data_IF_546390358335
#
_entry.id   IF_546390358335
#
_cell.length_a   1.000
_cell.length_b   1.000
_cell.length_c   1.000
_cell.angle_alpha   90.00
_cell.angle_beta   90.00
_cell.angle_gamma   90.00
#
_symmetry.space_group_name_H-M   'P 1'
#
loop_
_entity.id
_entity.type
_entity.pdbx_description
1 polymer ?
#
# COMPACT_ATOMS: atom_id res chain seq x y z
N UNK A 1 0.51 14.23 -2.93
CA UNK A 1 0.57 12.72 -2.35
C UNK A 1 0.03 12.02 -3.21
N UNK A 2 0.62 10.72 -3.77
CA UNK A 2 -0.68 10.37 -4.70
C UNK A 2 -1.03 8.40 -3.64
N UNK A 3 -0.76 8.21 -2.17
CA UNK A 3 -1.09 7.56 -1.51
C UNK A 3 -3.02 7.09 -1.69
N UNK A 4 -3.63 8.30 -1.94
CA UNK A 4 -5.03 8.17 -1.96
C UNK A 4 -5.10 7.25 -3.01
N UNK A 5 -4.31 7.98 -4.22
CA UNK A 5 -4.93 7.15 -5.48
C UNK A 5 -4.26 6.07 -5.72
N UNK A 6 -3.56 5.45 -4.76
CA UNK A 6 -3.02 4.01 -4.82
C UNK A 6 -4.07 3.06 -4.36
N UNK A 7 -4.39 3.59 -2.64
CA UNK A 7 -5.60 2.76 -2.06
C UNK A 7 -7.16 2.26 -3.01
N UNK A 8 -7.25 3.82 -3.75
CA UNK A 8 -8.61 4.10 -4.62
C UNK A 8 -8.06 2.81 -5.89
N UNK A 9 -6.88 2.88 -5.81
CA UNK A 9 -6.78 2.31 -7.31
C UNK A 9 -6.78 0.57 -6.95
N UNK A 10 -6.23 0.44 -6.41
CA UNK A 10 -5.94 -0.94 -5.27
C UNK A 10 -7.38 -1.53 -5.05
N UNK A 11 -8.08 -0.70 -4.30
CA UNK A 11 -9.68 -1.45 -3.99
C UNK A 11 -10.79 -1.88 -5.28
N UNK A 12 -10.21 -0.59 -6.50
CA UNK A 12 -11.39 -0.46 -7.47
C UNK A 12 -11.11 -1.58 -8.40
N UNK A 13 -9.39 -1.78 -8.74
CA UNK A 13 -9.66 -3.62 -8.86
C UNK A 13 -9.03 -4.40 -8.75
N UNK A 14 -9.09 -4.77 -7.47
CA UNK A 14 -10.23 -5.50 -6.46
C UNK A 14 -11.67 -6.36 -6.54
N UNK A 15 -12.36 -4.83 -6.21
CA UNK A 15 -13.55 -4.90 -6.85
C UNK A 15 -13.71 -5.73 -8.20
N UNK A 16 -12.93 -5.30 -8.57
CA UNK A 16 -13.36 -5.51 -10.49
C UNK A 16 -13.24 -7.34 -10.43
N UNK A 17 -12.11 -7.50 -9.91
CA UNK A 17 -11.62 -8.86 -10.11
C UNK A 17 -12.16 -9.67 -9.16
N UNK A 18 -12.89 -9.71 -7.80
CA UNK A 18 -13.84 -10.03 -7.15
C UNK A 18 -15.44 -9.86 -7.29
N UNK A 19 -15.59 -9.17 -8.80
CA UNK A 19 -16.97 -9.40 -9.17
C UNK A 19 -17.99 -8.59 -8.11
N UNK A 20 -17.35 -7.50 -7.27
CA UNK A 20 -18.05 -6.94 -6.27
C UNK A 20 -18.41 -5.00 -6.60
N UNK A 21 -19.34 -4.94 -6.39
CA UNK A 21 -19.66 -3.36 -6.44
C UNK A 21 -18.59 -2.64 -5.68
N UNK A 22 -18.64 -1.78 -6.46
CA UNK A 22 -17.58 -1.36 -5.24
C UNK A 22 -18.81 0.22 -4.81
N UNK A 23 -18.43 -0.27 -3.47
CA UNK A 23 -19.20 0.68 -2.17
C UNK A 23 -18.61 2.35 -2.38
N UNK A 24 -19.28 3.55 -2.52
CA UNK A 24 -18.37 4.63 -2.75
C UNK A 24 -17.92 5.24 -0.92
N UNK A 25 -19.12 4.86 -0.09
CA UNK A 25 -18.51 5.03 1.27
C UNK A 25 -17.05 4.49 1.46
N UNK A 26 -17.30 3.27 1.42
CA UNK A 26 -16.18 2.25 1.41
C UNK A 26 -14.51 2.83 0.89
N UNK A 27 -14.66 3.14 -0.60
CA UNK A 27 -13.75 4.06 -1.20
C UNK A 27 -12.81 5.22 -0.67
N UNK A 28 -14.17 5.79 -0.15
CA UNK A 28 -13.44 7.30 0.80
C UNK A 28 -13.13 6.89 1.69
N UNK A 29 -13.67 6.13 2.60
CA UNK A 29 -12.99 5.34 4.20
C UNK A 29 -11.58 4.99 3.63
N UNK A 30 -11.05 4.02 3.23
CA UNK A 30 -9.68 3.41 2.48
C UNK A 30 -8.46 4.51 1.94
N UNK A 31 -9.27 5.30 1.00
CA UNK A 31 -8.27 6.54 0.62
C UNK A 31 -8.26 7.38 1.57
N UNK A 32 -9.13 8.08 2.31
CA UNK A 32 -9.06 8.84 3.64
C UNK A 32 -8.02 8.30 4.61
N UNK A 33 -8.35 7.06 4.68
CA UNK A 33 -7.33 6.60 5.92
C UNK A 33 -6.27 5.98 5.49
N UNK A 34 -5.91 5.92 4.84
CA UNK A 34 -4.62 5.54 4.50
C UNK A 34 -4.07 7.17 3.84
N UNK A 35 -5.05 7.99 3.71
CA UNK A 35 -4.38 9.84 3.64
C UNK A 35 -4.09 10.10 5.38
N UNK A 36 -4.58 9.68 6.25
CA UNK A 36 -4.51 10.14 7.80
C UNK A 36 -3.41 9.59 8.56
N UNK A 37 -3.46 8.22 7.73
CA UNK A 37 -2.01 7.22 8.54
C UNK A 37 -0.54 7.76 7.97
N UNK A 38 -0.63 8.13 6.91
CA UNK A 38 0.87 8.82 5.75
C UNK A 38 0.59 10.63 6.92
N UNK A 39 -0.16 11.42 6.83
CA UNK A 39 -0.43 12.22 7.41
C UNK A 39 0.09 12.80 9.09
N UNK A 40 -0.04 11.56 9.72
CA UNK A 40 0.25 11.17 11.19
C UNK A 40 1.37 10.66 10.71
N UNK A 41 1.87 10.00 10.24
CA UNK A 41 3.56 9.29 10.13
C UNK A 41 4.41 10.55 9.84
N UNK A 42 4.34 11.79 9.34
CA UNK A 42 5.00 12.46 9.14
C UNK A 42 4.98 13.81 10.05
N UNK A 43 3.65 13.58 10.58
CA UNK A 43 3.61 14.79 11.59
C UNK A 43 4.04 14.40 12.88
N UNK A 44 3.72 13.05 12.99
CA UNK A 44 3.94 12.83 14.52
C UNK A 44 5.43 12.38 15.22
N UNK A 45 5.80 11.65 14.28
CA UNK A 45 6.70 10.85 14.21
C UNK A 45 7.86 11.11 13.65
N UNK A 46 8.39 12.13 14.19
CA UNK A 46 9.78 12.81 13.25
C UNK A 46 10.59 12.22 14.30
N UNK A 47 11.57 11.50 13.70
CA UNK A 47 12.30 10.29 14.49
C UNK A 47 13.78 10.96 14.28
N UNK A 48 14.82 10.68 14.55
CA UNK A 48 16.38 11.21 14.53
C UNK A 48 16.63 10.98 13.18
N UNK A 49 16.42 9.63 12.40
CA UNK A 49 16.70 9.33 11.56
C UNK A 49 16.07 10.12 10.32
N UNK A 50 14.88 10.81 10.46
CA UNK A 50 14.74 11.80 9.41
C UNK A 50 14.95 13.16 9.79
N UNK A 51 15.89 13.77 10.37
CA UNK A 51 16.95 14.97 10.63
C UNK A 51 17.93 14.40 9.55
N UNK A 52 18.61 13.13 9.44
CA UNK A 52 19.25 12.65 8.59
C UNK A 52 18.68 12.66 7.18
N UNK A 53 17.90 12.03 7.19
CA UNK A 53 17.80 11.49 5.75
C UNK A 53 16.59 12.43 5.28
N UNK A 54 15.63 13.22 5.83
CA UNK A 54 14.79 14.40 5.25
C UNK A 54 14.58 15.27 5.82
N UNK A 55 15.82 16.10 6.11
CA UNK A 55 15.84 17.89 6.88
C UNK A 55 14.61 18.62 6.47
N UNK A 56 14.85 18.90 5.10
CA UNK A 56 13.54 19.82 4.34
C UNK A 56 12.22 19.57 4.25
N UNK A 57 12.05 18.07 4.40
CA UNK A 57 10.65 17.98 4.83
C UNK A 57 10.03 17.86 6.03
N UNK A 58 10.77 17.76 6.95
CA UNK A 58 11.01 17.80 8.21
C UNK A 58 10.64 19.30 8.54
N UNK A 59 11.33 20.15 8.14
CA UNK A 59 11.27 21.57 8.25
C UNK A 59 10.14 22.34 7.58
N UNK A 60 9.54 21.57 6.44
CA UNK A 60 7.90 22.18 6.13
C UNK A 60 7.10 21.47 6.44
N UNK A 61 6.75 20.48 7.29
CA UNK A 61 5.90 20.17 7.85
C UNK A 61 5.56 21.14 9.28
N UNK A 62 6.86 21.15 10.10
CA UNK A 62 6.71 21.89 11.20
C UNK A 62 6.03 23.22 10.89
N UNK A 63 6.00 23.75 9.57
CA UNK A 63 5.75 25.48 9.35
C UNK A 63 4.38 25.00 8.71
N UNK A 64 3.93 23.69 8.13
CA UNK A 64 2.86 23.75 8.00
C UNK A 64 1.43 22.99 8.57
N UNK A 65 1.61 23.39 9.95
CA UNK A 65 1.27 22.94 11.06
C UNK A 65 -0.70 22.82 10.74
N UNK A 66 -0.92 23.99 10.21
CA UNK A 66 -2.31 24.59 10.08
C UNK A 66 -2.83 23.71 8.68
N UNK A 67 -2.10 23.77 7.94
CA UNK A 67 -2.57 22.87 6.76
C UNK A 67 -3.01 21.20 7.36
N UNK A 68 -2.26 20.94 8.00
CA UNK A 68 -2.06 19.51 8.74
C UNK A 68 -3.08 19.23 9.54
N UNK A 69 -3.61 20.25 10.20
CA UNK A 69 -4.79 20.64 11.28
C UNK A 69 -5.93 20.50 10.40
N UNK A 70 -5.98 21.00 9.16
CA UNK A 70 -7.18 21.33 8.49
C UNK A 70 -7.37 19.76 7.42
N UNK A 71 -6.35 19.29 7.46
CA UNK A 71 -6.50 17.51 6.28
C UNK A 71 -6.80 16.99 7.47
N UNK A 72 -6.62 16.74 8.60
CA UNK A 72 -7.22 15.71 9.44
C UNK A 72 -8.66 15.99 9.83
N UNK A 73 -8.85 17.24 10.24
CA UNK A 73 -10.12 17.78 10.26
C UNK A 73 -11.12 17.36 9.13
N UNK A 74 -10.64 17.56 7.72
CA UNK A 74 -11.53 17.32 6.68
C UNK A 74 -11.45 15.59 6.73
N UNK A 75 -10.09 14.86 6.88
CA UNK A 75 -10.41 13.47 6.90
C UNK A 75 -11.62 13.03 8.21
N UNK A 76 -11.19 13.57 9.18
CA UNK A 76 -12.24 12.99 10.34
C UNK A 76 -13.79 13.14 9.65
N UNK A 77 -14.11 14.13 9.41
CA UNK A 77 -15.42 14.57 8.35
C UNK A 77 -15.93 13.64 7.59
N UNK A 78 -14.65 12.98 6.53
CA UNK A 78 -14.95 12.54 5.63
C UNK A 78 -15.27 10.71 5.75
N UNK A 79 -14.23 10.40 6.67
CA UNK A 79 -14.19 8.91 7.47
C UNK A 79 -15.39 8.88 8.49
N UNK A 80 -15.79 10.10 9.25
CA UNK A 80 -16.85 10.18 9.81
C UNK A 80 -18.56 9.57 8.99
N UNK A 81 -18.97 10.41 7.89
CA UNK A 81 -19.52 10.15 6.87
C UNK A 81 -19.34 8.66 6.16
N UNK A 82 -18.43 8.47 5.91
CA UNK A 82 -18.34 7.16 6.15
C UNK A 82 -18.91 5.91 6.47
N UNK A 83 -18.61 6.04 7.32
CA UNK A 83 -18.66 5.18 8.73
C UNK A 83 -20.42 5.10 8.91
N UNK A 84 -20.59 5.90 8.17
CA UNK A 84 -22.26 6.31 9.08
C UNK A 84 -22.92 5.20 7.59
N UNK A 85 -22.47 4.72 6.32
CA UNK A 85 -23.06 4.38 5.75
C UNK A 85 -22.09 2.58 5.26
N UNK A 86 -21.18 2.38 5.74
CA UNK A 86 -20.57 1.07 5.63
C UNK A 86 -21.22 0.07 6.57
N UNK A 87 -20.50 -1.42 6.60
CA UNK A 87 -21.04 -2.50 7.64
C UNK A 87 -20.52 -2.47 8.69
N UNK A 88 -20.53 -2.54 9.91
CA UNK A 88 -19.93 -2.48 10.88
C UNK A 88 -18.86 -3.54 11.08
N UNK A 89 -19.05 -4.67 10.59
CA UNK A 89 -17.98 -5.99 10.28
C UNK A 89 -16.79 -5.30 9.61
N UNK A 90 -17.23 -4.30 8.20
CA UNK A 90 -16.18 -3.70 7.55
C UNK A 90 -15.69 -2.64 8.62
N UNK A 91 -16.25 -1.53 9.60
CA UNK A 91 -15.70 -0.61 10.32
C UNK A 91 -14.63 -1.56 11.49
N UNK A 92 -15.15 -3.06 12.20
CA UNK A 92 -14.12 -3.57 12.92
C UNK A 92 -12.95 -4.13 12.46
N UNK A 93 -12.95 -4.31 11.11
CA UNK A 93 -12.14 -4.64 10.43
C UNK A 93 -11.08 -3.63 9.98
N UNK A 94 -11.87 -2.60 9.47
CA UNK A 94 -11.04 -1.22 9.03
C UNK A 94 -10.39 -0.70 10.02
N UNK A 95 -10.92 -0.77 11.07
CA UNK A 95 -10.06 0.44 12.65
C UNK A 95 -9.76 -0.34 13.06
N UNK A 96 -9.45 -2.17 13.39
CA UNK A 96 -8.02 -2.90 13.41
C UNK A 96 -6.69 -2.82 12.16
N UNK A 97 -7.21 -2.47 11.22
CA UNK A 97 -6.26 -2.78 10.39
C UNK A 97 -5.63 -1.52 10.26
N UNK A 98 -6.09 -0.33 10.80
CA UNK A 98 -5.90 1.05 11.06
C UNK A 98 -4.87 1.16 11.86
N UNK A 99 -5.55 0.70 13.33
CA UNK A 99 -5.05 0.37 14.49
C UNK A 99 -3.53 -0.25 14.61
N UNK A 100 -3.60 -1.03 13.37
CA UNK A 100 -1.94 -1.57 12.76
C UNK A 100 -1.14 -0.79 12.68
N UNK A 101 -1.84 0.45 11.37
CA UNK A 101 -0.81 1.78 11.18
C UNK A 101 -0.58 2.75 12.07
N UNK A 102 -1.75 2.50 13.16
CA UNK A 102 -0.98 3.85 14.28
C UNK A 102 -0.38 3.12 15.29
N UNK A 103 -0.26 1.28 15.92
CA UNK A 103 0.57 1.28 16.80
C UNK A 103 1.99 1.51 15.89
N UNK A 104 1.96 1.38 14.41
CA UNK A 104 3.44 1.74 13.57
C UNK A 104 3.86 3.49 14.15
N UNK A 105 3.33 3.98 14.14
CA UNK A 105 3.02 5.76 14.83
C UNK A 105 3.57 6.32 16.40
N UNK A 106 2.61 5.00 17.02
CA UNK A 106 3.37 5.71 18.52
C UNK A 106 4.15 5.45 19.01
N UNK A 107 4.41 6.41 19.77
CA UNK A 107 5.75 6.39 20.87
C UNK A 107 5.72 5.27 21.56
N UNK A 108 6.87 4.61 22.09
CA UNK A 108 7.18 3.57 22.83
C UNK A 108 7.05 2.35 22.41
N UNK A 109 6.08 2.41 21.10
CA UNK A 109 6.14 0.98 20.07
C UNK A 109 6.90 0.76 19.26
N UNK A 110 7.45 1.75 18.74
CA UNK A 110 8.21 2.06 17.49
C UNK A 110 8.59 1.02 16.36
N UNK A 111 7.61 0.13 16.31
CA UNK A 111 7.77 -0.70 15.03
C UNK A 111 8.73 -0.83 13.75
N UNK A 112 8.79 0.63 13.76
CA UNK A 112 9.92 1.06 12.94
C UNK A 112 10.82 0.37 13.03
N UNK A 113 11.48 -0.03 14.21
CA UNK A 113 13.08 -0.64 14.57
C UNK A 113 12.67 -1.94 14.20
N UNK A 114 11.76 -3.21 13.52
CA UNK A 114 11.51 -4.11 13.69
C UNK A 114 12.04 -5.04 12.50
N UNK A 115 13.01 -4.27 11.68
CA UNK A 115 13.78 -5.16 10.54
C UNK A 115 12.69 -5.12 9.47
N UNK A 116 12.57 -6.61 8.89
CA UNK A 116 11.88 -6.71 7.99
C UNK A 116 10.61 -7.12 8.33
N UNK A 117 9.67 -6.62 9.55
CA UNK A 117 8.58 -7.03 9.95
C UNK A 117 8.08 -5.53 9.58
N UNK A 118 8.12 -4.49 9.35
CA UNK A 118 8.12 -3.24 8.84
C UNK A 118 7.44 -3.32 7.58
N UNK A 119 8.41 -3.91 6.49
CA UNK A 119 7.55 -3.78 5.13
C UNK A 119 6.38 -4.88 5.41
N UNK A 120 6.46 -6.00 5.86
CA UNK A 120 5.33 -6.84 6.14
C UNK A 120 4.35 -6.43 6.62
N UNK A 121 4.98 -5.86 8.00
CA UNK A 121 3.51 -5.33 8.00
C UNK A 121 2.77 -4.43 7.33
N UNK A 122 3.08 -3.32 6.42
CA UNK A 122 2.69 -2.40 5.63
C UNK A 122 2.11 -3.13 4.80
N UNK A 123 3.14 -3.81 3.78
CA UNK A 123 2.42 -4.81 2.63
C UNK A 123 1.08 -5.84 2.90
N UNK A 124 1.46 -6.36 4.17
CA UNK A 124 -0.09 -7.28 4.82
C UNK A 124 -1.43 -6.42 4.71
N UNK A 125 -1.24 -4.92 5.66
CA UNK A 125 -2.26 -3.71 6.05
C UNK A 125 -2.81 -3.11 4.57
N UNK A 126 -1.93 -3.12 3.59
CA UNK A 126 -2.32 -2.89 2.20
C UNK A 126 -2.94 -3.80 1.75
N UNK A 127 -2.44 -4.57 1.55
CA UNK A 127 -3.03 -6.18 0.55
C UNK A 127 -4.09 -6.44 1.65
N UNK A 128 -4.38 -7.08 2.84
CA UNK A 128 -5.77 -7.46 3.55
C UNK A 128 -6.85 -5.84 3.41
N UNK A 129 -6.16 -4.55 3.73
CA UNK A 129 -7.71 -4.09 4.01
C UNK A 129 -7.94 -3.48 2.39
N UNK A 130 -7.28 -3.43 1.39
CA UNK A 130 -8.05 -3.39 -0.12
C UNK A 130 -8.49 -4.73 -0.76
N UNK A 131 -8.39 -5.82 -0.13
CA UNK A 131 -8.82 -7.20 0.02
C UNK A 131 -10.11 -7.17 0.48
N UNK A 132 -9.52 -7.95 1.58
CA UNK A 132 -10.73 -8.20 2.58
C UNK A 132 -12.18 -7.19 2.71
N UNK A 133 -12.05 -5.99 2.75
CA UNK A 133 -13.04 -5.29 3.51
C UNK A 133 -14.38 -4.94 2.04
N UNK A 134 -13.74 -5.44 0.76
CA UNK A 134 -14.26 -5.78 -0.11
C UNK A 134 -15.59 -6.59 -0.07
N UNK A 135 -14.92 -8.25 0.22
CA UNK A 135 -16.52 -9.03 0.59
C UNK A 135 -17.19 -8.47 1.92
N UNK A 136 -16.44 -8.66 3.06
CA UNK A 136 -17.24 -7.90 4.08
C UNK A 136 -18.33 -6.79 4.04
N UNK A 137 -18.04 -5.60 3.39
CA UNK A 137 -18.50 -4.95 2.78
C UNK A 137 -20.17 -5.03 2.49
N UNK A 138 -19.80 -5.86 1.08
CA UNK A 138 -20.60 -6.82 0.20
C UNK A 138 -21.25 -7.77 0.93
N UNK A 139 -21.31 -8.34 2.37
CA UNK A 139 -21.53 -9.46 3.01
C UNK A 139 -21.20 -10.77 2.56
N UNK A 140 -20.30 -10.81 1.44
CA UNK A 140 -20.00 -11.72 0.61
C UNK A 140 -19.18 -13.17 2.21
N UNK A 141 -19.38 -14.42 1.56
CA UNK A 141 -18.56 -15.04 2.34
C UNK A 141 -16.80 -15.15 1.84
N UNK A 142 -16.30 -15.53 2.55
CA UNK A 142 -14.51 -15.42 2.47
C UNK A 142 -14.08 -16.16 2.06
N UNK A 143 -14.18 -16.77 0.37
CA UNK A 143 -13.56 -17.73 -0.32
C UNK A 143 -11.87 -17.98 -0.55
N UNK A 144 -11.43 -18.43 -1.17
CA UNK A 144 -10.54 -18.85 -1.89
C UNK A 144 -9.70 -18.50 -2.74
N UNK A 145 -10.30 -17.86 -3.29
CA UNK A 145 -10.51 -16.54 -4.45
C UNK A 145 -9.91 -15.41 -3.86
N UNK A 146 -10.31 -14.69 -2.53
CA UNK A 146 -10.10 -13.83 -1.86
C UNK A 146 -8.51 -13.94 -1.49
N UNK A 147 -8.39 -14.99 -0.66
CA UNK A 147 -7.12 -15.27 -0.39
C UNK A 147 -5.64 -15.29 -1.31
N UNK A 148 -6.41 -15.78 -2.42
CA UNK A 148 -5.40 -16.05 -3.70
C UNK A 148 -5.10 -14.64 -3.69
N UNK A 149 -6.21 -13.81 -3.90
CA UNK A 149 -6.10 -12.45 -4.30
C UNK A 149 -5.11 -11.18 -3.50
N UNK A 150 -5.19 -12.11 -1.96
CA UNK A 150 -4.48 -10.90 -0.87
C UNK A 150 -2.96 -11.47 -0.86
N UNK A 151 -2.94 -13.23 -1.21
CA UNK A 151 -1.24 -13.75 -1.31
C UNK A 151 -0.63 -13.07 -2.51
N UNK A 152 -1.54 -12.71 -3.94
CA UNK A 152 -0.81 -12.18 -4.90
C UNK A 152 -0.68 -10.53 -4.40
N UNK A 153 -1.81 -9.99 -3.70
CA UNK A 153 -1.42 -8.74 -3.26
C UNK A 153 -0.34 -8.42 -2.72
N UNK A 154 -0.05 -8.91 -1.70
CA UNK A 154 1.09 -8.89 -0.80
C UNK A 154 2.55 -9.11 -1.10
N UNK A 155 2.84 -10.26 -2.09
CA UNK A 155 3.97 -10.72 -2.65
C UNK A 155 4.42 -9.57 -4.22
N UNK A 156 2.98 -8.76 -4.16
CA UNK A 156 3.33 -7.09 -5.47
C UNK A 156 3.83 -6.13 -4.88
N UNK A 157 2.96 -5.60 -3.64
CA UNK A 157 3.06 -4.68 -2.73
C UNK A 157 4.59 -4.63 -2.22
N UNK A 158 4.89 -5.58 -1.21
CA UNK A 158 5.81 -5.74 -0.62
C UNK A 158 7.24 -5.69 -1.19
N UNK A 159 7.83 -5.53 -1.88
CA UNK A 159 8.96 -5.20 -3.24
C UNK A 159 9.10 -3.47 -2.50
N UNK A 160 7.76 -2.80 -2.51
CA UNK A 160 7.92 -1.19 -2.59
C UNK A 160 8.42 -1.10 -1.82
N UNK A 161 7.97 -1.02 -0.27
CA UNK A 161 8.07 -0.65 1.20
C UNK A 161 9.92 -1.06 1.30
N UNK A 162 10.11 -2.03 0.73
CA UNK A 162 11.40 -2.79 1.03
C UNK A 162 12.55 -1.62 0.34
N UNK A 163 12.31 -1.77 -0.85
CA UNK A 163 13.14 -0.76 -1.68
C UNK A 163 13.36 0.78 -1.26
N UNK A 164 11.89 1.23 -0.65
CA UNK A 164 12.15 2.95 -0.71
C UNK A 164 12.70 2.85 0.94
N UNK A 165 12.73 2.09 1.86
CA UNK A 165 13.93 2.04 2.81
C UNK A 165 15.53 2.21 2.54
N UNK A 166 15.65 2.26 0.85
CA UNK A 166 16.99 2.20 0.53
C UNK A 166 17.83 3.52 0.91
N UNK A 167 16.53 4.51 0.53
CA UNK A 167 17.00 6.04 0.46
C UNK A 167 17.61 6.34 2.11
N UNK A 168 16.76 5.41 3.04
CA UNK A 168 16.77 5.80 4.35
C UNK A 168 17.84 5.05 5.58
N UNK A 169 18.72 4.34 4.81
CA UNK A 169 19.44 3.61 4.81
C UNK A 169 20.80 4.03 6.00
N UNK A 170 20.91 5.82 5.90
CA UNK A 170 22.06 6.18 6.61
C UNK A 170 21.82 6.90 7.88
N UNK A 171 20.38 7.58 7.82
CA UNK A 171 19.46 7.89 8.73
C UNK A 171 19.36 6.60 9.57
N UNK A 172 18.72 5.60 9.30
CA UNK A 172 18.48 4.24 9.84
C UNK A 172 19.98 3.78 10.78
N UNK A 173 21.17 3.99 9.84
CA UNK A 173 22.23 3.16 10.75
C UNK A 173 22.44 4.02 12.05
N UNK A 174 22.76 5.51 12.10
CA UNK A 174 23.19 6.43 12.94
C UNK A 174 22.35 6.15 13.97
N UNK A 175 20.80 5.93 13.59
CA UNK A 175 19.72 5.55 14.65
C UNK A 175 19.78 4.26 15.14
N UNK A 176 20.26 3.58 14.86
CA UNK A 176 20.51 1.91 15.12
C UNK A 176 19.58 0.72 14.44
N UNK A 177 18.76 1.01 14.02
CA UNK A 177 17.79 0.59 13.00
C UNK A 177 18.11 -0.29 11.79
N UNK A 178 17.57 -1.69 12.26
CA UNK A 178 18.62 -2.47 11.69
C UNK A 178 17.68 -3.00 10.36
N UNK A 179 17.06 -2.49 9.81
CA UNK A 179 16.32 -2.53 8.26
C UNK A 179 17.03 -3.17 7.33
N UNK A 180 16.03 -4.21 6.23
CA UNK A 180 16.88 -4.65 5.06
C UNK A 180 17.87 -3.99 4.30
N UNK A 181 17.26 -2.74 4.32
CA UNK A 181 17.90 -1.75 3.71
C UNK A 181 19.81 -1.65 4.07
N UNK A 182 19.85 -1.27 5.58
CA UNK A 182 21.01 -1.28 6.70
C UNK A 182 22.05 -2.54 6.80
N UNK A 183 21.38 -3.58 6.34
CA UNK A 183 21.89 -5.08 6.63
C UNK A 183 22.66 -5.41 5.35
N UNK A 184 21.66 -5.65 4.09
CA UNK A 184 21.75 -5.65 2.91
C UNK A 184 22.15 -5.36 2.22
N UNK A 185 23.24 -5.67 0.95
CA UNK A 185 23.76 -4.60 -0.20
C UNK A 185 22.71 -4.61 -1.29
N UNK A 186 22.47 -3.73 -2.10
CA UNK A 186 21.92 -3.41 -3.03
C UNK A 186 21.14 -4.48 -3.72
N UNK A 187 22.47 -5.12 -4.33
CA UNK A 187 22.01 -6.20 -5.13
C UNK A 187 20.63 -7.33 -4.59
N UNK A 188 21.51 -7.55 -3.31
CA UNK A 188 20.54 -8.41 -2.63
C UNK A 188 19.24 -8.32 -2.45
N UNK A 189 19.03 -6.81 -2.08
CA UNK A 189 17.47 -6.35 -2.25
C UNK A 189 16.98 -6.39 -3.30
N UNK A 190 17.42 -6.00 -4.24
CA UNK A 190 17.00 -6.02 -5.30
C UNK A 190 15.96 -7.16 -6.04
N UNK A 191 17.19 -8.30 -6.12
CA UNK A 191 17.13 -9.43 -6.38
C UNK A 191 15.66 -10.48 -5.42
N UNK A 192 15.80 -9.96 -3.80
CA UNK A 192 14.58 -10.08 -3.46
C UNK A 192 13.29 -9.77 -3.51
N UNK A 193 13.15 -8.29 -4.12
CA UNK A 193 12.26 -7.74 -4.67
C UNK A 193 11.39 -8.29 -6.39
N UNK A 194 12.60 -8.81 -7.00
CA UNK A 194 12.41 -9.30 -7.72
C UNK A 194 11.85 -10.79 -7.76
N UNK A 195 12.26 -11.73 -6.48
CA UNK A 195 11.73 -12.97 -6.96
C UNK A 195 10.40 -12.78 -6.13
N UNK A 196 9.62 -11.85 -5.01
CA UNK A 196 8.66 -11.24 -4.32
C UNK A 196 7.65 -11.03 -5.92
N UNK A 197 8.59 -10.56 -6.39
CA UNK A 197 7.30 -10.09 -8.06
C UNK A 197 7.39 -11.50 -8.50
N UNK A 198 8.33 -12.37 -9.01
CA UNK A 198 8.05 -13.77 -9.68
C UNK A 198 7.37 -14.40 -8.80
N UNK A 199 7.01 -14.54 -7.83
CA UNK A 199 6.04 -15.38 -6.60
C UNK A 199 4.97 -14.57 -7.55
N UNK A 200 4.51 -13.19 -6.89
CA UNK A 200 3.43 -12.22 -7.58
C UNK A 200 2.62 -12.45 -8.47
N UNK A 201 3.38 -13.06 -9.57
CA UNK A 201 3.22 -13.34 -11.09
C UNK A 201 3.08 -14.47 -11.34
N UNK A 202 3.75 -15.78 -10.11
CA UNK A 202 2.87 -17.30 -10.06
C UNK A 202 1.81 -17.33 -9.74
N UNK A 203 1.23 -16.75 -8.42
CA UNK A 203 0.34 -16.60 -7.99
C UNK A 203 -0.68 -16.12 -8.87
N UNK A 204 -0.22 -14.88 -9.61
CA UNK A 204 -1.69 -14.14 -10.62
C UNK A 204 -1.48 -14.91 -11.38
N UNK A 205 -0.71 -15.98 -12.16
CA UNK A 205 -1.48 -16.67 -12.92
C UNK A 205 -2.44 -17.63 -13.04
N UNK A 206 -2.37 -18.25 -11.54
CA UNK A 206 -3.01 -18.85 -11.13
C UNK A 206 -4.68 -18.44 -10.95
N UNK A 207 -4.55 -17.34 -10.15
CA UNK A 207 -5.66 -16.13 -9.86
C UNK A 207 -6.18 -16.13 -11.23
N UNK A 208 -5.78 -15.44 -12.33
CA UNK A 208 -6.20 -15.67 -13.78
C UNK A 208 -6.61 -17.19 -14.49
N UNK A 209 -6.32 -17.89 -14.53
CA UNK A 209 -7.01 -18.98 -14.45
C UNK A 209 -8.23 -19.75 -13.92
N UNK A 210 -8.04 -19.50 -12.82
CA UNK A 210 -9.04 -19.44 -11.43
C UNK A 210 -10.51 -18.86 -11.66
N UNK A 211 -10.02 -17.58 -11.89
CA UNK A 211 -11.30 -16.94 -12.02
C UNK A 211 -11.69 -16.80 -13.70
N UNK A 212 -10.63 -17.57 -14.93
CA UNK A 212 -11.32 -17.59 -16.12
C UNK A 212 -11.61 -16.30 -16.86
N UNK A 213 -10.81 -14.80 -16.62
CA UNK A 213 -11.08 -13.86 -16.53
C UNK A 213 -9.94 -13.37 -17.75
N UNK A 214 -10.03 -12.41 -18.94
CA UNK A 214 -8.96 -11.90 -19.97
C UNK A 214 -8.35 -10.64 -18.64
N UNK A 215 -9.26 -9.57 -18.33
CA UNK A 215 -9.41 -8.47 -17.24
C UNK A 215 -7.91 -8.66 -16.16
N UNK A 216 -8.25 -9.85 -15.68
CA UNK A 216 -7.00 -10.51 -14.56
C UNK A 216 -5.75 -10.35 -15.14
N UNK A 217 -5.55 -10.55 -16.48
CA UNK A 217 -3.98 -10.26 -17.18
C UNK A 217 -3.88 -8.91 -17.33
N UNK A 218 -4.39 -7.90 -17.22
CA UNK A 218 -4.40 -6.53 -17.53
C UNK A 218 -3.66 -6.13 -16.05
N UNK A 219 -4.48 -6.39 -14.81
CA UNK A 219 -3.49 -6.60 -13.86
C UNK A 219 -2.23 -7.22 -13.47
N UNK A 220 -1.78 -8.54 -14.21
CA UNK A 220 -0.23 -8.81 -14.02
C UNK A 220 0.61 -7.56 -15.01
N UNK A 221 0.07 -6.95 -15.56
CA UNK A 221 1.11 -5.80 -16.40
C UNK A 221 1.75 -5.11 -15.44
N UNK A 222 1.19 -4.62 -14.56
CA UNK A 222 1.10 -3.68 -13.25
C UNK A 222 2.54 -4.28 -12.73
N UNK A 223 2.36 -5.88 -12.20
CA UNK A 223 3.72 -6.55 -12.06
C UNK A 223 4.83 -6.57 -12.64
N UNK A 224 4.70 -7.28 -13.75
CA UNK A 224 5.62 -6.99 -15.12
C UNK A 224 6.37 -5.31 -15.54
N UNK A 225 5.56 -4.29 -15.31
CA UNK A 225 5.92 -3.34 -15.45
C UNK A 225 6.94 -2.74 -14.19
N UNK A 226 6.44 -3.01 -12.80
CA UNK A 226 7.12 -2.92 -11.63
C UNK A 226 8.79 -3.92 -11.88
N UNK A 227 8.41 -4.92 -11.83
CA UNK A 227 9.56 -6.01 -12.18
C UNK A 227 10.38 -5.34 -13.78
N UNK A 228 9.94 -4.82 -14.78
CA UNK A 228 11.05 -4.24 -15.90
C UNK A 228 11.45 -2.93 -14.99
N UNK A 229 10.76 -1.85 -14.43
CA UNK A 229 11.57 -0.95 -13.77
C UNK A 229 12.63 -1.13 -12.90
N UNK A 230 12.48 -2.60 -11.68
CA UNK A 230 13.58 -2.80 -10.95
C UNK A 230 14.49 -3.48 -11.58
N UNK A 231 14.47 -3.76 -12.56
CA UNK A 231 15.47 -4.85 -13.37
C UNK A 231 16.58 -4.00 -14.24
N UNK A 232 15.61 -2.91 -14.76
CA UNK A 232 16.32 -1.37 -15.69
C UNK A 232 17.36 -0.86 -14.30
N UNK A 233 17.02 -0.36 -13.14
CA UNK A 233 18.16 0.09 -12.00
C UNK A 233 18.64 -0.89 -11.76
N UNK A 234 19.39 -0.68 -12.21
CA UNK A 234 21.04 -1.76 -12.60
C UNK A 234 21.99 -1.09 -10.91
N UNK A 235 21.77 0.53 -10.50
CA UNK A 235 22.21 1.24 -9.47
C UNK A 235 20.84 1.53 -8.40
N UNK A 236 21.55 1.78 -7.30
CA UNK A 236 20.39 2.66 -6.15
C UNK A 236 19.16 3.23 -6.64
N UNK A 237 17.79 2.96 -6.37
CA UNK A 237 16.73 3.71 -6.77
C UNK A 237 17.07 4.93 -6.51
N UNK A 238 16.72 5.90 -7.43
CA UNK A 238 16.20 7.11 -7.12
C UNK A 238 14.79 7.46 -6.85
N UNK A 239 14.82 8.48 -6.40
CA UNK A 239 13.27 9.06 -5.76
C UNK A 239 12.43 8.82 -6.68
N UNK A 240 12.36 9.88 -7.86
CA UNK A 240 11.91 9.39 -9.28
C UNK A 240 11.30 7.61 -9.29
N UNK A 241 12.15 7.27 -9.21
CA UNK A 241 12.02 5.33 -9.89
C UNK A 241 10.98 5.32 -8.33
N UNK A 242 11.57 5.43 -7.37
CA UNK A 242 10.11 5.02 -6.06
C UNK A 242 8.86 5.91 -6.17
N UNK A 243 8.79 6.75 -6.93
CA UNK A 243 7.36 7.27 -7.07
C UNK A 243 6.74 6.46 -8.10
N UNK A 244 7.38 6.23 -9.29
CA UNK A 244 6.59 5.83 -10.00
C UNK A 244 6.46 3.76 -9.30
N UNK A 245 7.29 3.30 -8.68
CA UNK A 245 6.66 1.94 -8.31
C UNK A 245 5.62 2.32 -6.93
N UNK A 246 5.16 3.65 -6.56
CA UNK A 246 4.19 3.10 -5.93
C UNK A 246 3.07 3.87 -6.73
N UNK A 247 2.98 4.28 -7.76
CA UNK A 247 2.25 5.01 -8.51
C UNK A 247 1.87 3.36 -9.71
N UNK A 248 2.93 2.20 -9.61
CA UNK A 248 2.91 1.10 -10.59
C UNK A 248 1.44 0.53 -9.17
N UNK A 249 1.34 0.67 -7.81
CA UNK A 249 0.83 0.07 -7.41
C UNK A 249 -0.66 0.66 -7.66
N UNK A 250 -1.42 1.79 -8.15
CA UNK A 250 -2.57 2.44 -8.75
C UNK A 250 -2.49 1.59 -9.68
N UNK A 251 -1.89 0.72 -10.95
CA UNK A 251 -2.21 0.11 -11.51
C UNK A 251 -3.62 -0.54 -11.99
N UNK A 252 -4.40 -1.21 -10.70
CA UNK A 252 -5.83 -2.25 -10.72
C UNK A 252 -6.57 -0.97 -10.79
N UNK A 253 -6.17 -0.20 -11.72
CA UNK A 253 -7.50 1.18 -11.78
C UNK A 253 -7.49 0.94 -13.30
N UNK A 254 -6.79 0.28 -14.14
CA UNK A 254 -7.09 -0.43 -15.32
C UNK A 254 -7.29 -1.54 -15.40
N UNK A 255 -7.39 -2.41 -14.47
CA UNK A 255 -8.11 -3.87 -14.78
C UNK A 255 -10.03 -3.19 -14.29
N UNK A 256 -10.08 -2.05 -13.51
CA UNK A 256 -11.47 -1.79 -13.38
C UNK A 256 -12.25 -0.85 -14.54
N UNK A 257 -11.70 -0.52 -15.18
CA UNK A 257 -11.27 0.55 -16.34
C UNK A 257 -11.92 -0.67 -17.65
N UNK A 258 -11.01 -1.71 -17.89
CA UNK A 258 -11.08 -2.61 -18.89
C UNK A 258 -12.21 -3.20 -18.78
N UNK A 259 -12.62 -3.53 -17.42
CA UNK A 259 -13.93 -4.56 -16.95
C UNK A 259 -15.22 -3.54 -17.27
N UNK A 260 -14.83 -2.44 -16.98
CA UNK A 260 -16.69 -1.48 -17.00
C UNK A 260 -16.19 -0.90 -19.03
N UNK A 261 -15.09 -1.45 -19.84
CA UNK A 261 -15.52 -0.81 -21.19
C UNK A 261 -15.88 -2.17 -21.63
N UNK A 262 -15.61 -3.63 -21.01
CA UNK A 262 -16.31 -5.04 -22.11
C UNK A 262 -17.50 -5.57 -21.48
N UNK A 263 -18.09 -4.16 -20.30
CA UNK A 263 -19.34 -4.25 -20.14
C UNK A 263 -20.56 -3.40 -21.10
N UNK A 264 -19.83 -2.55 -21.32
CA UNK A 264 -20.81 -1.43 -21.96
C UNK A 264 -20.64 -1.68 -23.88
N UNK A 265 -20.21 -2.72 -24.81
CA UNK A 265 -19.90 -3.25 -25.84
C UNK A 265 -20.45 -4.62 -25.54
#
# INVERSE_FOLDING_TARGET
>A
MHIPWVAAGLLAGNAALLQIPLSKPLLVLEATGAWVVYLLDRALNIGPEDLVNQPERVAWWRRQQKLLRGGLAIAGLLIGWAALHVQASTLVAGAGLGLIGLLYMLPGVRLKQWGIAKPILIAGTWSLGTTLLLPLEAGRALGANLWLLTGYRLLWILPNPLLADWPDRQGDRVAGIRTPAVRWNYKTLRNGALLLLLGALSIGLILIIRLGRAEAAIDLMGVLCSGMLIMASRAEPSEVQLIILDLLLCWPVFTMLALTLSRSL
#
